data_IF_964212640347
#
_entry.id   IF_964212640347
#
_cell.length_a   1.000
_cell.length_b   1.000
_cell.length_c   1.000
_cell.angle_alpha   90.00
_cell.angle_beta   90.00
_cell.angle_gamma   90.00
#
_symmetry.space_group_name_H-M   'P 1'
#
loop_
_entity.id
_entity.type
_entity.pdbx_description
1 polymer ?
#
# COMPACT_ATOMS: atom_id res chain seq x y z
N UNK A 1 -13.66 -8.65 -1.05
CA UNK A 1 -14.31 -9.79 -2.55
C UNK A 1 -14.85 -10.99 -2.16
N UNK A 2 -15.64 -11.12 -2.27
CA UNK A 2 -16.48 -12.75 -2.15
C UNK A 2 -16.20 -13.12 -3.49
N UNK A 3 -15.13 -14.00 -3.74
CA UNK A 3 -14.96 -14.67 -5.30
C UNK A 3 -16.07 -16.18 -4.82
N UNK A 4 -16.66 -16.63 -6.17
CA UNK A 4 -17.67 -17.96 -5.83
C UNK A 4 -16.19 -18.87 -5.74
N UNK A 5 -16.39 -20.16 -4.79
CA UNK A 5 -15.61 -21.45 -5.03
C UNK A 5 -15.87 -22.20 -6.22
N UNK A 6 -17.12 -21.32 -7.27
CA UNK A 6 -17.45 -22.22 -8.05
C UNK A 6 -16.71 -21.63 -9.12
N UNK A 7 -15.44 -21.61 -9.47
CA UNK A 7 -14.00 -21.32 -10.63
C UNK A 7 -12.88 -22.52 -10.11
N UNK A 8 -13.76 -22.97 -9.21
CA UNK A 8 -12.70 -24.86 -8.77
C UNK A 8 -13.59 -25.95 -9.35
N UNK A 9 -13.09 -26.91 -10.10
CA UNK A 9 -13.61 -28.25 -10.20
C UNK A 9 -13.33 -29.17 -8.69
N UNK A 10 -14.12 -30.13 -8.22
CA UNK A 10 -13.95 -30.79 -7.58
C UNK A 10 -13.20 -30.43 -6.07
N UNK A 11 -13.46 -29.25 -5.92
CA UNK A 11 -13.26 -28.75 -4.47
C UNK A 11 -13.58 -29.54 -3.22
N UNK A 12 -14.41 -30.23 -3.26
CA UNK A 12 -14.96 -31.60 -2.47
C UNK A 12 -14.43 -33.22 -2.94
N UNK A 13 -13.49 -33.54 -2.22
CA UNK A 13 -13.44 -35.17 -2.46
C UNK A 13 -14.18 -36.08 -1.46
N UNK A 14 -14.38 -37.23 -1.90
CA UNK A 14 -15.06 -38.16 -0.73
C UNK A 14 -14.46 -39.68 -1.12
N UNK A 15 -13.73 -39.71 -0.21
CA UNK A 15 -12.95 -41.18 -0.01
C UNK A 15 -13.50 -41.36 1.47
N UNK A 16 -13.18 -42.99 1.44
CA UNK A 16 -13.46 -44.11 2.15
C UNK A 16 -15.12 -43.04 3.34
N UNK A 17 -16.23 -42.94 2.59
CA UNK A 17 -16.98 -42.15 3.43
C UNK A 17 -16.84 -40.76 3.60
N UNK A 18 -15.83 -40.33 4.04
CA UNK A 18 -15.82 -38.61 4.51
C UNK A 18 -15.26 -38.32 3.72
N UNK A 19 -15.50 -36.61 3.97
CA UNK A 19 -15.60 -35.61 2.67
C UNK A 19 -13.90 -34.75 3.13
N UNK A 20 -13.58 -34.11 2.45
CA UNK A 20 -12.54 -33.57 2.14
C UNK A 20 -12.19 -32.24 1.27
N UNK A 21 -11.27 -31.47 1.91
CA UNK A 21 -11.48 -29.83 1.16
C UNK A 21 -10.13 -30.44 0.18
N UNK A 22 -10.56 -30.19 -1.10
CA UNK A 22 -9.39 -30.36 -2.14
C UNK A 22 -8.86 -28.65 -2.80
N UNK A 23 -8.16 -28.21 -2.21
CA UNK A 23 -7.65 -27.03 -2.34
C UNK A 23 -6.09 -26.95 -2.51
N UNK A 24 -5.61 -26.58 -3.21
CA UNK A 24 -4.44 -26.58 -3.23
C UNK A 24 -3.62 -25.47 -2.43
N UNK A 25 -3.35 -26.37 -1.00
CA UNK A 25 -2.96 -25.03 0.29
C UNK A 25 -1.78 -24.47 0.23
N UNK A 26 -1.66 -23.39 0.31
CA UNK A 26 0.01 -22.87 0.55
C UNK A 26 0.41 -23.22 1.89
N UNK A 27 1.79 -23.82 1.65
CA UNK A 27 2.56 -24.70 2.32
C UNK A 27 3.75 -23.74 2.88
N UNK A 28 4.24 -22.63 1.71
CA UNK A 28 5.34 -21.71 2.01
C UNK A 28 4.77 -20.26 1.09
N UNK A 29 5.64 -19.71 1.58
CA UNK A 29 6.02 -18.13 1.41
C UNK A 29 7.09 -17.81 0.19
N UNK A 30 7.75 -18.50 0.42
CA UNK A 30 8.75 -18.40 -0.72
C UNK A 30 8.55 -17.50 -2.04
N UNK A 31 7.64 -17.90 -2.64
CA UNK A 31 7.36 -17.06 -3.81
C UNK A 31 5.84 -16.68 -4.12
N UNK A 32 5.72 -16.25 -2.66
CA UNK A 32 4.55 -15.49 -2.47
C UNK A 32 4.15 -14.09 -2.93
N UNK A 33 3.20 -14.00 -4.27
CA UNK A 33 3.11 -12.27 -4.57
C UNK A 33 1.82 -11.67 -4.07
N UNK A 34 2.43 -10.25 -3.45
CA UNK A 34 1.02 -9.97 -3.30
C UNK A 34 -0.21 -9.70 -4.21
N UNK A 35 -1.31 -9.69 -4.07
CA UNK A 35 -2.64 -10.15 -4.56
C UNK A 35 -2.48 -11.35 -5.04
N UNK A 36 -1.51 -12.02 -5.06
CA UNK A 36 -1.46 -13.50 -5.24
C UNK A 36 -2.87 -14.29 -4.86
N UNK A 37 -3.77 -15.12 -5.36
CA UNK A 37 -4.84 -15.91 -4.75
C UNK A 37 -4.16 -17.29 -4.34
N UNK A 38 -4.59 -17.41 -2.68
CA UNK A 38 -4.22 -18.58 -1.93
C UNK A 38 -5.18 -18.57 -1.13
N UNK A 39 -5.25 -20.42 -1.24
CA UNK A 39 -5.59 -21.08 0.29
C UNK A 39 -4.91 -21.49 0.78
N UNK A 40 -5.43 -20.87 2.75
CA UNK A 40 -4.42 -20.97 4.15
C UNK A 40 -5.27 -21.93 5.18
N UNK A 41 -4.61 -22.49 5.64
CA UNK A 41 -5.94 -23.04 6.80
C UNK A 41 -5.22 -21.49 8.11
N UNK A 42 -6.08 -20.91 8.79
CA UNK A 42 -6.11 -20.23 9.56
C UNK A 42 -4.94 -21.21 10.60
N UNK A 43 -5.15 -22.13 11.28
CA UNK A 43 -4.69 -22.84 12.53
C UNK A 43 -3.16 -22.95 11.95
N UNK A 44 -2.65 -23.31 10.34
CA UNK A 44 -1.18 -23.74 10.19
C UNK A 44 -0.34 -22.45 10.46
N UNK A 45 0.67 -23.23 10.50
CA UNK A 45 1.96 -22.23 10.80
C UNK A 45 2.78 -21.05 9.54
N UNK A 46 1.62 -21.56 8.67
CA UNK A 46 2.10 -20.67 7.34
C UNK A 46 1.55 -19.68 7.31
N UNK A 47 0.34 -19.44 8.10
CA UNK A 47 -0.94 -18.09 8.25
C UNK A 47 -0.10 -17.63 9.56
N UNK A 48 0.31 -17.63 10.35
CA UNK A 48 1.34 -17.26 11.19
C UNK A 48 2.18 -16.05 10.53
N UNK A 49 2.89 -16.77 9.73
CA UNK A 49 4.09 -16.63 8.78
C UNK A 49 3.85 -15.38 7.77
N UNK A 50 2.06 -15.59 7.40
CA UNK A 50 1.94 -14.83 6.59
C UNK A 50 1.77 -13.52 7.04
N UNK A 51 0.78 -13.36 8.57
CA UNK A 51 0.27 -12.27 9.07
C UNK A 51 1.79 -11.37 9.17
N UNK A 52 3.23 -11.66 9.53
CA UNK A 52 4.42 -11.47 9.74
C UNK A 52 4.99 -10.84 8.69
N UNK A 53 4.83 -11.51 7.05
CA UNK A 53 5.34 -10.88 6.39
C UNK A 53 4.51 -9.81 5.37
N UNK A 54 5.96 -9.08 5.54
CA UNK A 54 6.11 -7.78 5.19
C UNK A 54 6.07 -8.17 2.68
N UNK A 55 4.98 -6.74 2.19
CA UNK A 55 5.42 -7.06 0.83
C UNK A 55 6.01 -5.39 0.12
N UNK A 56 6.84 -5.36 -0.51
CA UNK A 56 7.24 -3.47 -1.37
C UNK A 56 6.18 -3.62 -2.63
N UNK A 57 5.87 -2.44 -2.50
CA UNK A 57 4.78 -1.69 -3.25
C UNK A 57 5.58 -0.77 -4.02
N UNK A 58 5.74 -0.69 -5.67
CA UNK A 58 6.01 0.71 -6.03
C UNK A 58 4.82 1.62 -6.81
N UNK A 59 5.08 2.49 -6.07
CA UNK A 59 4.18 4.10 -6.89
C UNK A 59 5.01 4.49 -7.78
N UNK A 60 4.36 4.75 -9.20
CA UNK A 60 5.01 6.00 -10.38
C UNK A 60 3.84 6.33 -10.93
N UNK A 61 3.78 7.53 -11.76
CA UNK A 61 3.21 8.35 -12.37
C UNK A 61 3.74 8.64 -14.06
N UNK A 62 3.56 8.96 -14.71
CA UNK A 62 3.87 9.18 -15.98
C UNK A 62 4.44 10.44 -16.03
N UNK A 63 4.30 11.43 -15.36
CA UNK A 63 4.71 12.75 -15.89
C UNK A 63 6.14 13.07 -14.73
N UNK A 64 6.41 12.34 -13.90
CA UNK A 64 7.91 12.48 -13.51
C UNK A 64 8.67 10.70 -13.33
N UNK A 65 9.86 10.66 -12.95
CA UNK A 65 10.49 9.63 -12.69
C UNK A 65 10.75 9.21 -11.13
N UNK A 66 9.57 9.70 -10.59
CA UNK A 66 9.90 9.51 -8.74
C UNK A 66 9.17 8.39 -8.93
N UNK A 67 9.71 7.39 -7.76
CA UNK A 67 9.48 6.30 -7.05
C UNK A 67 8.89 6.33 -5.88
N UNK A 68 7.75 5.93 -5.25
CA UNK A 68 7.69 5.54 -3.75
C UNK A 68 7.58 4.09 -3.87
N UNK A 69 8.40 3.74 -2.61
CA UNK A 69 8.42 2.47 -2.62
C UNK A 69 7.99 2.46 -1.25
N UNK A 70 6.59 1.50 -0.91
CA UNK A 70 5.91 1.43 0.40
C UNK A 70 6.05 0.08 0.55
N UNK A 71 6.01 -0.07 2.09
CA UNK A 71 5.85 -1.56 2.93
C UNK A 71 4.66 -1.82 3.40
N UNK A 72 3.89 -2.82 2.51
CA UNK A 72 2.72 -3.26 3.18
C UNK A 72 2.22 -4.98 3.98
N UNK A 73 1.43 -5.10 4.66
CA UNK A 73 0.90 -6.43 4.88
C UNK A 73 0.09 -6.90 3.82
N UNK A 74 -0.15 -8.36 3.72
CA UNK A 74 -0.91 -9.06 2.62
C UNK A 74 -2.70 -8.44 2.74
N UNK A 75 -2.99 -8.17 4.16
CA UNK A 75 -4.19 -7.25 4.43
C UNK A 75 -4.43 -5.68 4.20
N UNK A 76 -3.18 -4.86 3.08
CA UNK A 76 -3.29 -3.25 3.61
C UNK A 76 -3.93 -2.88 4.41
N UNK A 77 -3.37 -3.07 5.72
CA UNK A 77 -4.26 -2.01 6.49
C UNK A 77 -3.09 -1.35 7.11
N UNK A 78 -2.21 -1.48 7.07
CA UNK A 78 -1.00 -0.25 7.03
C UNK A 78 -1.55 1.17 6.08
N UNK A 79 -1.50 2.09 6.48
CA UNK A 79 -1.66 3.45 6.48
C UNK A 79 -0.81 3.86 5.40
N UNK A 80 -0.61 3.25 4.19
CA UNK A 80 -0.08 3.50 2.57
C UNK A 80 -0.39 3.83 1.84
N UNK A 81 0.15 5.09 0.75
CA UNK A 81 -0.93 5.64 -0.64
C UNK A 81 -1.19 4.44 -1.37
N UNK A 82 -0.25 3.53 -1.45
CA UNK A 82 -0.43 2.05 -2.54
C UNK A 82 -1.68 1.68 -1.80
N UNK A 83 -1.95 1.24 -0.26
CA UNK A 83 -3.00 0.81 0.10
C UNK A 83 -4.64 1.42 0.24
N UNK A 84 -4.15 2.99 0.56
CA UNK A 84 -5.38 4.00 0.35
C UNK A 84 -6.05 3.87 -1.36
N UNK A 85 -5.06 3.88 -2.47
CA UNK A 85 -5.58 4.08 -3.92
C UNK A 85 -6.00 2.64 -3.80
N UNK A 86 -5.58 1.62 -3.91
CA UNK A 86 -5.95 0.20 -3.88
C UNK A 86 -7.74 -0.28 -3.09
N UNK A 87 -7.69 0.22 -1.88
CA UNK A 87 -8.75 0.01 -1.26
C UNK A 87 -10.10 0.93 -2.03
N UNK A 88 -9.83 1.78 -2.39
CA UNK A 88 -10.73 2.96 -2.95
C UNK A 88 -10.90 2.80 -4.15
N UNK A 89 -10.16 2.34 -5.01
CA UNK A 89 -10.26 1.42 -6.27
C UNK A 89 -11.30 0.16 -6.40
N UNK A 90 -11.32 -0.66 -5.48
CA UNK A 90 -11.95 -1.78 -5.35
C UNK A 90 -13.13 -1.63 -4.05
N UNK A 91 -13.29 -0.44 -3.45
CA UNK A 91 -14.72 0.13 -2.30
C UNK A 91 -14.67 -0.83 -1.33
N UNK A 92 -13.17 -1.17 -0.84
CA UNK A 92 -13.09 -1.45 0.39
C UNK A 92 -13.19 -0.39 1.29
N UNK A 93 -13.44 -1.07 2.73
CA UNK A 93 -13.76 -0.76 3.87
C UNK A 93 -11.94 0.00 4.35
N UNK A 94 -12.27 1.08 4.64
CA UNK A 94 -11.21 1.98 4.64
C UNK A 94 -10.75 2.04 6.70
N UNK A 95 -9.49 2.01 6.96
CA UNK A 95 -9.39 1.84 8.48
C UNK A 95 -9.74 3.19 8.48
N UNK A 96 -9.83 3.92 9.91
CA UNK A 96 -10.02 5.12 10.54
C UNK A 96 -8.62 6.12 10.30
N UNK A 97 -7.61 5.70 10.26
CA UNK A 97 -6.54 6.33 9.68
C UNK A 97 -6.78 6.66 8.12
N UNK A 98 -6.88 5.62 7.39
CA UNK A 98 -7.17 5.76 5.94
C UNK A 98 -8.48 6.57 5.50
N UNK A 99 -9.49 6.82 6.38
CA UNK A 99 -10.24 7.33 5.78
C UNK A 99 -10.09 8.81 6.68
N UNK A 100 -9.08 9.22 7.59
CA UNK A 100 -8.28 11.08 7.41
C UNK A 100 -7.82 11.32 6.34
N UNK A 101 -7.14 10.68 5.50
CA UNK A 101 -6.43 10.79 4.02
C UNK A 101 -7.78 10.94 3.42
N UNK A 102 -8.97 9.72 3.18
CA UNK A 102 -9.88 9.99 2.29
C UNK A 102 -10.53 11.55 2.91
N UNK A 103 -10.80 12.41 3.75
CA UNK A 103 -11.48 12.98 4.06
C UNK A 103 -10.68 14.66 3.25
N UNK A 104 -9.18 14.05 3.31
CA UNK A 104 -8.48 15.40 2.84
C UNK A 104 -8.03 15.15 1.27
N UNK A 105 -8.08 14.12 0.64
CA UNK A 105 -8.22 13.91 -0.87
C UNK A 105 -9.19 13.40 -1.85
N UNK A 106 -10.04 12.57 -0.91
CA UNK A 106 -11.76 12.66 -1.47
C UNK A 106 -11.21 11.67 -2.42
N UNK A 107 -11.73 11.38 -3.47
CA UNK A 107 -12.07 10.24 -4.83
C UNK A 107 -11.05 11.09 -5.83
N UNK A 108 -10.23 11.19 -5.20
CA UNK A 108 -8.72 11.74 -6.71
C UNK A 108 -8.58 10.42 -7.19
N UNK A 109 -8.68 10.83 -8.74
CA UNK A 109 -7.75 10.18 -9.73
C UNK A 109 -6.08 9.89 -9.32
N UNK A 110 -5.88 8.44 -8.73
CA UNK A 110 -4.55 8.59 -7.85
C UNK A 110 -3.39 8.74 -9.06
N UNK A 111 -3.17 8.90 -10.44
CA UNK A 111 -2.13 9.21 -11.41
C UNK A 111 -1.99 10.69 -10.96
N UNK A 112 -3.47 11.50 -10.72
CA UNK A 112 -3.23 12.65 -10.67
C UNK A 112 -2.60 13.51 -9.40
N UNK A 113 -2.85 12.80 -8.20
CA UNK A 113 -2.48 12.77 -7.17
C UNK A 113 -1.25 12.63 -6.81
N UNK A 114 -0.62 11.31 -7.28
CA UNK A 114 0.78 10.66 -7.49
C UNK A 114 1.63 12.46 -8.30
N UNK A 115 1.28 12.75 -9.44
CA UNK A 115 1.82 14.01 -10.16
C UNK A 115 2.39 15.01 -9.29
N UNK A 116 1.13 15.25 -8.03
CA UNK A 116 1.60 16.87 -7.50
C UNK A 116 2.08 16.58 -6.23
N UNK A 117 2.10 15.02 -6.04
CA UNK A 117 2.74 14.83 -4.50
C UNK A 117 4.26 14.36 -4.73
N UNK A 118 4.53 13.39 -5.87
CA UNK A 118 5.98 13.76 -6.19
C UNK A 118 6.37 14.70 -7.09
N UNK A 119 6.00 15.56 -7.71
CA UNK A 119 6.57 17.40 -7.30
C UNK A 119 6.88 17.87 -7.17
N UNK A 120 5.86 17.77 -5.69
CA UNK A 120 6.20 18.43 -4.55
C UNK A 120 7.57 17.61 -3.86
N UNK A 121 7.73 16.46 -3.78
CA UNK A 121 8.73 15.64 -2.88
C UNK A 121 10.37 15.93 -4.04
N UNK A 122 10.02 16.08 -4.77
CA UNK A 122 11.12 16.00 -6.39
C UNK A 122 12.42 17.09 -5.66
N UNK A 123 11.09 18.08 -5.34
CA UNK A 123 11.58 19.88 -4.79
C UNK A 123 12.90 19.67 -3.64
N UNK A 124 12.70 18.39 -3.00
CA UNK A 124 13.93 18.45 -1.64
C UNK A 124 15.07 17.91 -2.85
N UNK A 125 15.29 17.53 -4.23
CA UNK A 125 16.77 17.29 -5.18
C UNK A 125 17.48 18.64 -4.58
N UNK A 126 16.63 19.66 -4.54
CA UNK A 126 17.51 21.09 -4.43
C UNK A 126 17.57 22.02 -3.77
N UNK A 127 16.41 21.27 -2.21
CA UNK A 127 16.71 22.10 -0.90
C UNK A 127 16.35 21.01 0.01
N UNK A 128 16.94 21.09 1.54
CA UNK A 128 16.42 20.08 2.76
C UNK A 128 15.19 20.61 3.40
N UNK A 129 14.56 21.55 3.02
CA UNK A 129 13.81 22.82 3.61
C UNK A 129 12.66 23.15 2.60
N UNK A 130 11.51 22.59 2.73
CA UNK A 130 10.39 23.38 1.99
C UNK A 130 9.41 24.39 2.65
N UNK A 131 8.87 25.48 2.02
CA UNK A 131 7.72 26.19 2.52
C UNK A 131 6.95 26.59 1.75
N UNK A 132 5.65 26.00 2.18
CA UNK A 132 4.30 26.27 1.63
C UNK A 132 3.73 27.51 2.19
N UNK A 133 2.82 28.46 1.26
CA UNK A 133 2.24 29.44 2.01
C UNK A 133 0.98 29.22 1.53
N UNK A 134 0.56 28.27 0.86
CA UNK A 134 -1.33 28.11 0.48
C UNK A 134 -1.36 26.83 1.14
N UNK A 135 -2.04 26.36 1.61
CA UNK A 135 -2.72 25.00 2.01
C UNK A 135 -2.66 24.09 0.35
N UNK A 136 -2.26 23.13 0.50
CA UNK A 136 -2.37 21.98 -0.56
C UNK A 136 -2.92 20.63 -0.34
N UNK A 137 -3.68 20.60 -0.36
CA UNK A 137 -4.26 19.01 0.35
C UNK A 137 -3.29 17.84 -0.14
N UNK A 138 -2.24 17.67 -1.31
CA UNK A 138 -1.56 16.37 -1.69
C UNK A 138 -0.01 17.00 -0.44
N UNK A 139 0.10 18.35 0.31
CA UNK A 139 0.97 18.31 0.91
C UNK A 139 0.76 18.15 2.27
N UNK A 140 -0.65 18.50 2.45
CA UNK A 140 -1.38 17.77 3.82
C UNK A 140 -1.63 16.39 3.57
N UNK A 141 -1.40 15.35 2.91
CA UNK A 141 -1.47 14.45 2.79
C UNK A 141 -0.05 13.44 2.90
N UNK A 142 0.40 14.04 2.60
CA UNK A 142 2.14 13.63 2.31
C UNK A 142 2.33 13.75 3.91
N UNK A 143 2.03 14.80 4.77
CA UNK A 143 2.29 15.28 6.11
C UNK A 143 1.79 13.60 6.82
N UNK A 144 0.24 13.34 6.88
CA UNK A 144 -0.13 12.74 7.21
C UNK A 144 0.02 10.84 6.98
N UNK A 145 0.58 10.87 5.93
CA UNK A 145 0.94 9.76 5.57
C UNK A 145 2.63 9.51 6.18
N UNK A 146 3.14 10.79 6.82
CA UNK A 146 4.43 10.67 7.06
C UNK A 146 5.83 10.36 6.35
N UNK A 147 5.46 11.09 4.36
CA UNK A 147 6.77 11.40 3.89
C UNK A 147 7.37 12.87 4.30
N UNK A 148 6.67 13.02 4.95
CA UNK A 148 7.49 14.74 5.38
C UNK A 148 6.81 15.11 6.88
N UNK A 149 7.56 16.13 7.42
CA UNK A 149 7.29 16.39 8.79
C UNK A 149 7.35 17.64 8.73
N UNK A 150 6.66 18.83 9.54
CA UNK A 150 6.58 20.28 9.61
C UNK A 150 7.70 20.68 10.75
N UNK A 151 8.57 21.43 10.20
CA UNK A 151 9.75 21.82 11.94
C UNK A 151 8.59 23.12 11.98
N UNK A 152 9.66 23.37 13.30
CA UNK A 152 9.42 24.39 14.09
C UNK A 152 9.08 25.78 13.90
N UNK A 153 9.92 26.20 12.63
CA UNK A 153 10.16 27.43 11.77
C UNK A 153 8.58 27.20 10.59
N UNK A 154 8.01 26.44 10.84
CA UNK A 154 6.35 26.03 9.74
C UNK A 154 7.10 25.62 8.39
N UNK A 155 8.54 25.24 7.99
CA UNK A 155 8.92 24.38 7.14
C UNK A 155 8.91 23.03 6.99
N UNK A 156 8.64 22.08 5.99
CA UNK A 156 8.68 21.17 5.31
C UNK A 156 10.17 20.24 4.97
N UNK A 157 10.33 19.03 5.99
CA UNK A 157 11.18 18.21 5.81
C UNK A 157 10.57 16.85 5.21
N UNK A 158 11.63 16.33 4.53
CA UNK A 158 11.58 15.05 4.67
C UNK A 158 12.15 13.99 5.48
N UNK A 159 10.82 13.03 5.89
CA UNK A 159 10.88 12.36 7.62
C UNK A 159 11.03 10.66 6.78
N UNK A 160 11.17 10.61 5.67
CA UNK A 160 11.52 9.10 5.03
C UNK A 160 13.10 9.45 3.86
N UNK A 161 13.54 8.11 4.17
CA UNK A 161 15.08 7.71 3.32
C UNK A 161 14.51 8.43 1.76
N UNK A 162 15.63 9.53 1.11
CA UNK A 162 15.24 9.71 -0.59
C UNK A 162 16.74 9.06 -0.90
N UNK A 163 16.69 8.22 -1.98
CA UNK A 163 17.86 8.42 -2.94
C UNK A 163 17.64 8.70 -4.04
N UNK A 164 18.68 10.42 -4.25
CA UNK A 164 18.49 11.11 -5.09
C UNK A 164 19.16 10.67 -6.78
N UNK A 165 20.05 9.62 -6.49
CA UNK A 165 20.04 8.93 -7.63
C UNK A 165 19.10 8.33 -8.99
N UNK A 166 18.49 7.46 -7.99
CA UNK A 166 17.27 6.56 -8.63
C UNK A 166 15.79 7.71 -8.64
N UNK A 167 16.13 8.43 -7.82
CA UNK A 167 14.91 9.87 -7.67
C UNK A 167 13.21 8.29 -6.81
N UNK A 168 14.26 7.59 -5.96
CA UNK A 168 13.41 7.04 -4.98
C UNK A 168 13.05 7.44 -3.55
N UNK A 169 11.90 7.55 -3.28
CA UNK A 169 11.39 7.82 -1.59
C UNK A 169 10.93 6.12 -0.77
N UNK A 170 11.58 6.00 0.50
CA UNK A 170 11.51 4.82 1.10
C UNK A 170 10.49 5.17 2.22
N UNK A 171 9.35 4.74 1.92
CA UNK A 171 8.39 4.63 3.89
C UNK A 171 8.37 3.44 4.00
N UNK A 172 8.93 3.22 5.33
CA UNK A 172 9.34 1.93 5.83
C UNK A 172 7.91 1.26 7.19
#
# INVERSE_FOLDING_TARGET
MIRYLDQYEDVILRENKRYYLNFPTLESLDSLELDQEIFVREASPVYQALLEQSFETELRNQINAAILVEKTDFARIKMTLSNYFYKVKQQYPLTEKQQELYDILGDVNPEYALKYMTAFLLKFLKKDQLMQKCRDIFVDSLVVLGYIVQNEDGKYELAIDFDKERLTFYLA
#
